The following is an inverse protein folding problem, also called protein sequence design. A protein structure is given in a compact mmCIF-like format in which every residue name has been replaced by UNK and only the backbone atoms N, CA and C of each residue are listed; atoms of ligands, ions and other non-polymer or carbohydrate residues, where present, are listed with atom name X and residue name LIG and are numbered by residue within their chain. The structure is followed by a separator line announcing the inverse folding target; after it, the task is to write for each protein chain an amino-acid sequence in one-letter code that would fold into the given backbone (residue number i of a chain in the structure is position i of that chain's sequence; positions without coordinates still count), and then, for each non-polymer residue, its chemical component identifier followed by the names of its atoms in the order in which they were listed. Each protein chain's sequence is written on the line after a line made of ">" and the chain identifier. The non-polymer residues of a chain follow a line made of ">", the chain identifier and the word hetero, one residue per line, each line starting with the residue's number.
data_IF_521631584171
#
_entry.id   IF_521631584171
#
_cell.length_a   1.000
_cell.length_b   1.000
_cell.length_c   1.000
_cell.angle_alpha   90.00
_cell.angle_beta   90.00
_cell.angle_gamma   90.00
#
_symmetry.space_group_name_H-M   'P 1'
#
loop_
_entity.id
_entity.type
_entity.pdbx_description
1 polymer ?
#
# COMPACT_ATOMS: atom_id res chain seq x y z
N UNK A 1 9.27 -6.12 -14.14
CA UNK A 1 8.01 -5.77 -13.32
C UNK A 1 7.30 -6.68 -14.05
N UNK A 2 5.92 -7.12 -13.46
CA UNK A 2 5.24 -8.35 -13.62
C UNK A 2 3.56 -7.85 -13.79
N UNK A 3 2.56 -9.00 -13.69
CA UNK A 3 1.57 -8.41 -14.21
C UNK A 3 0.99 -8.06 -12.12
N UNK A 4 1.24 -9.42 -11.37
CA UNK A 4 0.62 -9.01 -10.28
C UNK A 4 1.47 -7.74 -9.28
N UNK A 5 2.48 -6.93 -9.93
CA UNK A 5 2.80 -6.11 -9.25
C UNK A 5 2.22 -5.02 -10.01
N UNK A 6 2.05 -4.96 -11.48
CA UNK A 6 1.20 -3.56 -12.05
C UNK A 6 -0.25 -3.44 -11.47
N UNK A 7 -1.24 -4.42 -11.28
CA UNK A 7 -2.18 -4.68 -10.84
C UNK A 7 -2.50 -4.10 -9.15
N UNK A 8 -1.37 -4.38 -8.64
CA UNK A 8 -1.45 -3.70 -7.30
C UNK A 8 -1.11 -2.19 -7.23
N UNK A 9 -0.23 -1.73 -8.42
CA UNK A 9 0.40 -0.26 -8.48
C UNK A 9 -0.76 0.32 -8.87
N UNK A 10 -1.84 -0.12 -9.76
CA UNK A 10 -2.84 0.66 -10.25
C UNK A 10 -4.21 1.01 -9.41
N UNK A 11 -4.10 -0.40 -8.45
CA UNK A 11 -5.10 -0.32 -7.61
C UNK A 11 -4.92 0.71 -6.33
N UNK A 12 -3.29 1.04 -6.11
CA UNK A 12 -3.30 1.51 -5.39
C UNK A 12 -3.00 3.05 -5.65
N UNK A 13 -2.66 3.37 -6.98
CA UNK A 13 -2.65 4.45 -7.36
C UNK A 13 -4.54 5.13 -7.28
N UNK A 14 -5.21 4.09 -7.94
CA UNK A 14 -6.50 4.47 -7.94
C UNK A 14 -6.75 5.36 -6.42
N UNK A 15 -6.82 4.44 -5.46
CA UNK A 15 -7.22 4.95 -3.92
C UNK A 15 -6.37 6.14 -4.12
N UNK A 16 -5.15 6.35 -4.03
CA UNK A 16 -4.18 7.40 -3.50
C UNK A 16 -4.89 8.47 -4.64
N UNK A 17 -5.38 8.61 -5.87
CA UNK A 17 -5.64 9.56 -6.17
C UNK A 17 -7.07 10.00 -5.97
N UNK A 18 -8.03 8.59 -5.90
CA UNK A 18 -9.53 9.37 -5.24
C UNK A 18 -9.37 9.80 -3.86
N UNK A 19 -8.38 9.54 -3.14
CA UNK A 19 -8.83 10.21 -1.32
C UNK A 19 -7.56 11.65 -1.45
N UNK A 20 -7.59 11.79 -2.55
CA UNK A 20 -6.48 13.58 -2.97
C UNK A 20 -5.55 13.65 -2.51
N UNK A 21 -4.66 12.15 -2.55
CA UNK A 21 -2.96 11.76 -2.21
C UNK A 21 -2.45 12.32 -3.31
N UNK A 22 -2.77 12.51 -4.33
CA UNK A 22 -1.80 13.42 -5.45
C UNK A 22 -2.43 13.96 -6.47
N UNK A 23 -1.87 14.58 -6.95
CA UNK A 23 -2.70 15.84 -8.25
C UNK A 23 -2.90 15.50 -9.32
N UNK A 24 -2.46 13.83 -9.61
CA UNK A 24 -2.96 13.45 -11.08
C UNK A 24 -2.54 12.19 -10.91
N UNK A 25 -2.98 10.87 -12.06
CA UNK A 25 -3.31 9.67 -11.48
C UNK A 25 -1.51 8.91 -11.88
N UNK A 26 -0.69 9.73 -12.68
CA UNK A 26 0.85 9.09 -12.83
C UNK A 26 1.27 9.49 -11.85
N UNK A 27 1.00 10.52 -10.66
CA UNK A 27 1.89 11.02 -9.34
C UNK A 27 1.32 9.93 -8.52
N UNK A 28 -0.03 9.41 -8.60
CA UNK A 28 -0.36 8.38 -7.71
C UNK A 28 0.32 7.31 -7.55
N UNK A 29 0.46 6.85 -8.79
CA UNK A 29 0.87 5.54 -9.37
C UNK A 29 2.67 5.58 -8.98
N UNK A 30 3.35 6.78 -9.12
CA UNK A 30 4.62 7.31 -8.70
C UNK A 30 4.79 6.99 -6.93
N UNK A 31 3.84 7.55 -6.44
CA UNK A 31 3.62 7.28 -4.70
C UNK A 31 3.38 6.18 -4.58
N UNK A 32 2.67 5.23 -4.76
CA UNK A 32 2.30 3.91 -5.38
C UNK A 32 3.89 3.08 -5.03
N UNK A 33 4.24 3.13 -6.51
CA UNK A 33 5.70 2.77 -6.19
C UNK A 33 6.65 2.88 -5.47
N UNK A 34 6.61 3.83 -5.19
CA UNK A 34 7.85 4.28 -3.95
C UNK A 34 7.37 3.74 -2.76
N UNK A 35 6.27 3.25 -2.15
CA UNK A 35 5.87 3.00 -1.17
C UNK A 35 5.98 1.44 -0.98
N UNK A 36 5.89 0.69 -2.01
CA UNK A 36 6.44 -0.84 -2.21
C UNK A 36 7.76 -0.69 -2.19
N UNK A 37 8.86 0.11 -3.53
CA UNK A 37 10.13 -0.10 -3.64
C UNK A 37 10.94 0.03 -2.20
N UNK A 38 10.53 1.13 -1.16
CA UNK A 38 11.18 1.30 -0.19
C UNK A 38 11.14 0.52 1.15
N UNK A 39 9.91 -0.36 0.64
CA UNK A 39 9.34 -1.15 1.95
C UNK A 39 8.46 -1.00 2.84
N UNK A 40 8.25 0.65 2.64
CA UNK A 40 7.10 1.34 3.42
C UNK A 40 5.99 0.34 3.61
N UNK A 41 5.60 -0.25 2.35
CA UNK A 41 4.31 -1.23 2.31
C UNK A 41 3.93 -2.59 3.03
N UNK A 42 5.29 -2.81 3.16
CA UNK A 42 5.80 -3.76 3.81
C UNK A 42 5.98 -4.04 5.64
N UNK A 43 6.38 -2.68 6.25
CA UNK A 43 6.40 -2.00 7.47
C UNK A 43 5.29 -1.60 7.94
N UNK A 44 4.00 -1.10 7.07
CA UNK A 44 2.79 -1.17 7.17
C UNK A 44 1.90 -2.16 7.63
N UNK A 45 2.24 -3.36 6.91
CA UNK A 45 1.65 -4.58 7.24
C UNK A 45 1.86 -5.44 8.08
N UNK A 46 3.42 -5.27 8.57
CA UNK A 46 3.92 -5.93 9.60
C UNK A 46 2.90 -5.14 11.23
N UNK A 47 3.20 -3.66 10.87
CA UNK A 47 2.30 -3.13 11.85
C UNK A 47 0.55 -3.53 12.03
N UNK A 48 0.04 -4.09 10.72
CA UNK A 48 -1.37 -4.42 10.86
C UNK A 48 -1.35 -5.85 11.76
N UNK A 49 -0.43 -6.73 10.85
CA UNK A 49 -0.29 -8.37 11.79
C UNK A 49 -0.03 -7.67 12.90
N UNK A 50 0.88 -7.16 13.68
CA UNK A 50 0.62 -7.01 15.17
C UNK A 50 -0.46 -6.50 16.00
N UNK A 51 -0.73 -5.50 15.09
CA UNK A 51 -2.16 -5.17 15.92
C UNK A 51 -3.26 -6.09 15.65
N UNK A 52 -3.47 -6.77 14.37
CA UNK A 52 -5.35 -7.77 14.70
C UNK A 52 -4.38 -9.02 15.91
N UNK A 53 -2.83 -9.67 15.52
CA UNK A 53 -2.95 -10.94 16.72
C UNK A 53 -2.86 -10.84 17.88
N UNK A 54 -2.17 -9.50 18.67
CA UNK A 54 -2.88 -8.95 19.58
C UNK A 54 -4.05 -9.28 20.66
N UNK A 55 -4.97 -9.50 19.25
CA UNK A 55 -6.55 -9.96 19.76
C UNK A 55 -7.20 -11.24 20.27
N UNK A 56 -6.08 -11.86 20.01
CA UNK A 56 -5.91 -13.62 19.62
C UNK A 56 -5.39 -14.27 20.53
N UNK A 57 -4.96 -13.62 21.71
CA UNK A 57 -4.17 -14.33 22.86
C UNK A 57 -4.74 -14.03 23.80
N UNK A 58 -5.83 -14.12 24.23
CA UNK A 58 -6.70 -14.02 25.78
C UNK A 58 -8.29 -14.95 25.46
N UNK A 59 -7.81 -16.44 25.87
CA UNK A 59 -9.25 -17.53 26.45
C UNK A 59 -8.32 -18.42 27.13
#
# INVERSE_FOLDING_TARGET
>A
MGAARDIVLLNAAAVLWLCGRAGDFLDAARLAGQAIDCGAAAELLQRLVERTNRSSGTI
#
